data_IF_589645437449
#
_entry.id   IF_589645437449
#
_cell.length_a   1.000
_cell.length_b   1.000
_cell.length_c   1.000
_cell.angle_alpha   90.00
_cell.angle_beta   90.00
_cell.angle_gamma   90.00
#
_symmetry.space_group_name_H-M   'P 1'
#
loop_
_entity.id
_entity.type
_entity.pdbx_description
1 polymer ?
#
# COMPACT_ATOMS: atom_id res chain seq x y z
N UNK A 1 27.94 -48.43 11.49
CA UNK A 1 26.91 -48.69 12.83
C UNK A 1 26.32 -47.69 13.61
N UNK A 2 25.40 -46.68 13.90
CA UNK A 2 24.68 -46.47 13.87
C UNK A 2 24.00 -45.09 13.83
N UNK A 3 23.03 -44.82 13.07
CA UNK A 3 22.38 -43.63 12.46
C UNK A 3 22.58 -42.46 13.60
N UNK A 4 22.80 -41.06 13.15
CA UNK A 4 22.21 -40.16 13.77
C UNK A 4 21.58 -39.19 12.37
N UNK A 5 20.29 -39.12 11.35
CA UNK A 5 20.23 -38.81 10.20
C UNK A 5 19.49 -37.96 11.38
N UNK A 6 20.25 -36.84 10.99
CA UNK A 6 19.58 -35.44 11.60
C UNK A 6 18.10 -35.06 10.87
N UNK A 7 16.91 -35.71 11.31
CA UNK A 7 15.39 -34.95 11.30
C UNK A 7 15.50 -33.67 11.25
N UNK A 8 16.01 -33.64 9.43
CA UNK A 8 15.67 -31.76 9.23
C UNK A 8 14.11 -31.88 8.72
N UNK A 9 13.48 -32.20 9.73
CA UNK A 9 11.90 -31.62 9.43
C UNK A 9 11.63 -30.12 9.03
N UNK A 10 11.09 -29.96 7.74
CA UNK A 10 11.32 -28.13 7.24
C UNK A 10 10.13 -27.82 8.44
N UNK A 11 10.90 -27.44 9.44
CA UNK A 11 10.00 -25.94 9.96
C UNK A 11 9.23 -25.04 9.52
N UNK A 12 8.13 -25.17 9.52
CA UNK A 12 7.49 -24.54 8.18
C UNK A 12 7.37 -22.88 9.07
N UNK A 13 8.48 -22.21 9.00
CA UNK A 13 8.89 -21.20 9.21
C UNK A 13 7.57 -20.37 8.45
N UNK A 14 6.61 -19.49 9.25
CA UNK A 14 5.74 -18.33 9.03
C UNK A 14 5.93 -17.29 9.98
N UNK A 15 5.28 -16.08 9.23
CA UNK A 15 5.85 -14.88 9.54
C UNK A 15 5.05 -14.76 10.78
N UNK A 16 5.12 -13.86 12.09
CA UNK A 16 4.72 -13.49 12.81
C UNK A 16 2.98 -13.08 12.62
N UNK A 17 2.80 -12.32 11.52
CA UNK A 17 1.82 -12.15 10.93
C UNK A 17 0.70 -12.88 10.08
N UNK A 18 1.37 -13.81 9.57
CA UNK A 18 0.61 -15.31 8.94
C UNK A 18 0.56 -16.43 10.18
N UNK A 19 1.10 -16.40 11.24
CA UNK A 19 0.79 -17.10 12.58
C UNK A 19 -0.76 -16.52 13.06
N UNK A 20 -0.26 -15.13 13.33
CA UNK A 20 -1.94 -14.35 13.88
C UNK A 20 -3.05 -14.56 12.74
N UNK A 21 -3.06 -14.74 11.28
CA UNK A 21 -4.17 -15.48 10.96
C UNK A 21 -4.01 -16.46 10.67
N UNK A 22 -3.17 -17.25 10.69
CA UNK A 22 -3.41 -18.93 10.93
C UNK A 22 -4.42 -18.87 12.35
N UNK A 23 -3.63 -18.69 13.37
CA UNK A 23 -4.76 -19.21 14.52
C UNK A 23 -5.82 -18.52 14.40
N UNK A 24 -6.13 -17.18 13.95
CA UNK A 24 -7.79 -16.75 13.39
C UNK A 24 -8.41 -17.73 12.62
N UNK A 25 -7.64 -18.23 11.90
CA UNK A 25 -8.08 -19.39 11.03
C UNK A 25 -8.86 -20.59 11.51
N UNK A 26 -7.98 -21.05 12.33
CA UNK A 26 -8.78 -22.12 13.26
C UNK A 26 -9.38 -22.09 14.20
N UNK A 27 -9.78 -20.84 14.84
CA UNK A 27 -10.80 -20.27 15.57
C UNK A 27 -11.99 -20.46 14.60
N UNK A 28 -12.03 -21.01 12.98
CA UNK A 28 -13.02 -20.49 12.55
C UNK A 28 -13.49 -19.00 12.17
N UNK A 29 -12.70 -18.11 11.81
CA UNK A 29 -12.93 -16.59 12.08
C UNK A 29 -12.93 -16.39 10.51
N UNK A 30 -14.06 -15.73 9.98
CA UNK A 30 -13.86 -15.29 8.60
C UNK A 30 -13.03 -14.39 7.87
N UNK A 31 -12.82 -14.01 7.19
CA UNK A 31 -11.46 -13.01 6.63
C UNK A 31 -12.02 -11.58 6.52
N UNK A 32 -13.38 -11.78 7.14
CA UNK A 32 -14.18 -9.90 7.52
C UNK A 32 -13.80 -10.15 8.97
N UNK A 33 -13.60 -11.28 9.81
CA UNK A 33 -13.60 -10.85 11.19
C UNK A 33 -12.18 -10.89 11.61
N UNK A 34 -11.23 -11.71 10.89
CA UNK A 34 -9.83 -11.64 11.02
C UNK A 34 -9.44 -9.58 10.25
N UNK A 35 -9.38 -9.75 9.59
CA UNK A 35 -9.67 -8.20 8.56
C UNK A 35 -9.90 -7.48 10.03
N UNK A 36 -10.79 -7.59 10.75
CA UNK A 36 -11.81 -6.56 11.77
C UNK A 36 -10.58 -6.67 13.08
N UNK A 37 -10.31 -7.93 13.39
CA UNK A 37 -9.49 -7.98 14.17
C UNK A 37 -7.57 -7.47 14.35
N UNK A 38 -7.28 -7.70 12.84
CA UNK A 38 -6.23 -7.43 12.68
C UNK A 38 -6.05 -5.91 12.37
N UNK A 39 -7.21 -5.35 12.00
CA UNK A 39 -7.18 -4.00 11.84
C UNK A 39 -6.25 -3.87 10.45
N UNK A 40 -6.73 -4.88 8.98
CA UNK A 40 -6.28 -4.79 7.87
C UNK A 40 -7.22 -4.97 7.33
N UNK A 41 -7.05 -4.99 5.53
CA UNK A 41 -7.96 -5.05 4.73
C UNK A 41 -8.18 -6.18 4.86
N UNK A 42 -9.33 -6.93 4.13
CA UNK A 42 -9.90 -8.42 3.57
C UNK A 42 -9.37 -8.43 2.28
N UNK A 43 -8.65 -7.90 1.65
CA UNK A 43 -7.59 -8.40 0.38
C UNK A 43 -6.38 -8.60 1.32
N UNK A 44 -5.56 -8.13 2.09
CA UNK A 44 -4.50 -8.33 3.04
C UNK A 44 -4.92 -9.51 3.43
N UNK A 45 -5.85 -9.57 4.26
CA UNK A 45 -5.96 -11.24 4.85
C UNK A 45 -5.91 -12.24 3.73
N UNK A 46 -6.57 -12.36 2.70
CA UNK A 46 -6.54 -13.34 1.25
C UNK A 46 -5.15 -13.34 0.77
N UNK A 47 -4.25 -12.26 1.15
CA UNK A 47 -3.01 -12.37 0.48
C UNK A 47 -1.93 -13.08 1.21
N UNK A 48 -2.14 -12.87 3.01
CA UNK A 48 -1.64 -13.44 4.31
C UNK A 48 -1.90 -14.99 3.48
N UNK A 49 -3.16 -15.58 3.53
CA UNK A 49 -3.82 -16.86 3.37
C UNK A 49 -3.39 -17.32 2.62
N UNK A 50 -2.53 -16.89 0.80
CA UNK A 50 -1.93 -17.79 0.20
C UNK A 50 -0.48 -17.88 0.47
N UNK A 51 -0.10 -16.79 1.22
CA UNK A 51 1.34 -17.67 1.51
C UNK A 51 1.18 -18.45 2.40
N UNK A 52 0.53 -18.35 3.62
CA UNK A 52 0.28 -19.70 4.75
C UNK A 52 0.02 -20.40 3.85
N UNK A 53 -1.06 -20.92 2.69
CA UNK A 53 -0.84 -22.09 1.86
C UNK A 53 -0.32 -22.68 1.32
N UNK A 54 0.42 -21.61 0.59
CA UNK A 54 2.11 -22.15 0.13
C UNK A 54 2.97 -22.12 0.75
N UNK A 55 3.10 -21.78 2.20
CA UNK A 55 4.47 -22.55 3.03
C UNK A 55 3.69 -23.73 3.76
N UNK A 56 2.98 -23.71 3.81
CA UNK A 56 2.16 -25.33 4.60
C UNK A 56 1.90 -26.20 2.95
N UNK A 57 2.04 -25.85 1.94
CA UNK A 57 1.68 -26.88 0.87
C UNK A 57 0.17 -27.27 0.64
N UNK A 58 -0.56 -26.31 1.20
CA UNK A 58 -2.24 -27.09 1.06
C UNK A 58 -2.92 -26.56 0.40
N UNK A 59 -4.09 -26.52 -0.20
CA UNK A 59 -5.31 -25.96 -1.12
C UNK A 59 -6.02 -25.19 -0.50
N UNK A 60 -6.49 -25.72 0.65
CA UNK A 60 -7.85 -25.68 1.26
C UNK A 60 -7.58 -24.44 2.71
N UNK A 61 -8.22 -24.19 3.19
CA UNK A 61 -8.57 -23.11 4.54
C UNK A 61 -8.85 -24.66 5.31
N UNK A 62 -9.64 -25.42 5.08
CA UNK A 62 -9.67 -26.82 6.10
C UNK A 62 -8.15 -27.58 6.41
N UNK A 63 -7.65 -28.26 5.20
CA UNK A 63 -6.44 -28.65 5.13
C UNK A 63 -5.33 -27.55 5.80
N UNK A 64 -4.94 -26.35 6.06
CA UNK A 64 -4.63 -25.64 6.74
C UNK A 64 -4.67 -25.34 7.67
N UNK A 65 -5.85 -25.60 8.40
CA UNK A 65 -6.82 -25.86 9.71
C UNK A 65 -6.00 -26.81 10.55
N UNK A 66 -6.25 -28.06 9.63
CA UNK A 66 -6.21 -29.51 10.11
C UNK A 66 -4.76 -29.90 10.16
N UNK A 67 -4.00 -29.18 9.48
CA UNK A 67 -2.09 -29.25 9.63
C UNK A 67 -1.83 -28.50 10.38
N UNK A 68 -2.56 -26.98 10.39
CA UNK A 68 -1.71 -26.07 11.71
C UNK A 68 -2.04 -27.08 12.91
N UNK A 69 -3.11 -27.82 13.49
CA UNK A 69 -3.15 -28.52 14.68
C UNK A 69 -2.32 -29.34 14.94
N UNK A 70 -2.72 -30.38 13.48
CA UNK A 70 -1.87 -31.66 13.75
C UNK A 70 -0.39 -31.24 14.21
N UNK A 71 -0.05 -30.21 13.33
CA UNK A 71 1.82 -29.89 13.65
C UNK A 71 2.12 -28.93 14.52
N UNK A 72 0.89 -28.20 15.21
CA UNK A 72 1.19 -27.56 16.73
C UNK A 72 1.59 -26.21 16.38
N UNK A 73 1.20 -25.94 15.18
CA UNK A 73 1.96 -24.36 14.57
C UNK A 73 1.03 -23.19 15.35
N UNK A 74 0.25 -23.81 15.95
CA UNK A 74 -1.22 -22.51 16.74
C UNK A 74 -1.23 -22.93 18.05
N UNK A 75 -0.63 -22.59 18.80
CA UNK A 75 -0.98 -22.53 20.09
C UNK A 75 -2.47 -21.68 20.44
N UNK A 76 -3.83 -22.35 20.38
CA UNK A 76 -4.87 -21.93 20.67
C UNK A 76 -4.77 -21.15 22.43
N UNK A 77 -3.83 -19.95 22.47
CA UNK A 77 -3.64 -19.61 24.01
C UNK A 77 -5.61 -18.73 24.40
N UNK A 78 -5.73 -20.01 25.72
CA UNK A 78 -6.76 -19.44 25.91
C UNK A 78 -6.41 -18.11 26.96
N UNK A 79 -6.36 -16.84 26.21
CA UNK A 79 -5.57 -16.17 27.25
C UNK A 79 -7.25 -15.43 27.54
N UNK A 80 -7.71 -15.99 28.60
CA UNK A 80 -8.72 -15.49 29.25
C UNK A 80 -8.99 -16.59 30.57
N UNK A 81 -7.90 -16.95 31.11
CA UNK A 81 -8.05 -17.27 32.33
C UNK A 81 -6.61 -17.06 33.17
N UNK A 82 -7.23 -15.83 33.98
CA UNK A 82 -6.03 -15.55 35.48
C UNK A 82 -5.66 -13.61 35.38
N UNK A 83 -6.54 -13.42 35.57
CA UNK A 83 -7.03 -12.20 36.37
C UNK A 83 -8.50 -12.36 37.68
N UNK A 84 -8.13 -13.29 38.38
CA UNK A 84 -9.76 -12.91 39.53
C UNK A 84 -8.99 -12.41 40.68
N UNK A 85 -9.63 -10.89 41.19
CA UNK A 85 -10.04 -10.38 41.68
C UNK A 85 -9.99 -8.85 41.82
N UNK A 86 -11.17 -8.55 42.40
CA UNK A 86 -11.49 -7.61 42.80
C UNK A 86 -12.20 -6.01 41.81
N UNK A 87 -12.78 -5.52 41.51
CA UNK A 87 -13.78 -5.05 42.30
C UNK A 87 -15.25 -4.89 41.70
N UNK A 88 -16.29 -4.72 42.95
CA UNK A 88 -17.59 -4.71 42.08
C UNK A 88 -18.37 -3.48 41.66
N UNK A 89 -18.73 -3.40 40.17
CA UNK A 89 -19.84 -2.22 40.19
C UNK A 89 -21.22 -2.90 39.32
N UNK A 90 -22.11 -2.12 38.82
CA UNK A 90 -23.16 -3.06 38.53
C UNK A 90 -23.48 -2.88 37.24
N UNK A 91 -24.56 -3.75 36.50
CA UNK A 91 -25.20 -4.61 35.36
C UNK A 91 -26.12 -3.43 35.11
N UNK A 92 -25.55 -2.12 35.05
CA UNK A 92 -26.22 -1.12 34.10
C UNK A 92 -25.56 -0.32 32.75
N UNK A 93 -24.47 -1.05 32.65
CA UNK A 93 -23.49 -0.23 31.65
C UNK A 93 -23.08 -1.14 30.07
N UNK A 94 -24.06 -2.50 29.83
CA UNK A 94 -24.02 -3.08 28.59
C UNK A 94 -25.15 -1.83 27.63
N UNK A 95 -24.13 -1.01 27.27
CA UNK A 95 -24.60 -0.06 26.51
C UNK A 95 -23.53 0.17 25.11
N UNK A 96 -23.22 -1.01 24.47
CA UNK A 96 -22.91 -1.07 23.01
C UNK A 96 -22.49 0.29 22.54
N UNK A 97 -21.18 0.95 22.56
CA UNK A 97 -20.54 1.98 22.10
C UNK A 97 -19.80 1.04 21.07
N UNK A 98 -20.48 0.69 19.75
CA UNK A 98 -19.81 0.63 18.54
C UNK A 98 -20.03 1.88 17.99
N UNK A 99 -18.85 2.82 18.16
CA UNK A 99 -18.04 3.84 16.86
C UNK A 99 -16.64 3.48 16.72
N UNK A 100 -16.92 2.76 15.64
CA UNK A 100 -15.41 2.50 15.05
C UNK A 100 -14.98 4.18 14.76
N UNK A 101 -14.43 4.81 15.22
CA UNK A 101 -13.72 6.33 14.83
C UNK A 101 -12.97 6.02 14.13
N UNK A 102 -13.21 6.45 12.38
CA UNK A 102 -12.15 6.27 11.23
C UNK A 102 -11.96 7.34 11.29
N UNK A 103 -10.75 8.40 12.07
CA UNK A 103 -10.27 9.54 11.46
C UNK A 103 -8.90 9.25 12.36
N UNK A 104 -8.02 9.60 11.32
CA UNK A 104 -6.50 9.74 10.72
C UNK A 104 -5.58 8.90 11.04
N UNK A 105 -5.43 7.94 10.29
CA UNK A 105 -4.50 6.87 10.08
C UNK A 105 -4.48 6.92 8.58
N UNK A 106 -3.82 7.78 7.68
CA UNK A 106 -3.34 7.05 6.89
C UNK A 106 -2.56 6.16 6.18
N UNK A 107 -3.29 5.25 5.24
CA UNK A 107 -2.86 3.91 5.55
C UNK A 107 -1.58 3.80 4.32
N UNK A 108 -0.90 2.94 4.37
CA UNK A 108 0.84 2.67 3.57
C UNK A 108 0.50 2.80 2.24
N UNK A 109 -0.68 2.26 1.78
CA UNK A 109 -1.07 2.20 0.40
C UNK A 109 -1.67 3.52 0.05
N UNK A 110 -1.89 4.53 0.63
CA UNK A 110 -1.62 5.97 0.28
C UNK A 110 -0.34 6.26 -0.34
N UNK A 111 0.79 5.62 0.95
CA UNK A 111 1.91 6.20 0.30
C UNK A 111 2.37 5.39 -1.35
N UNK A 112 2.04 4.82 -1.97
CA UNK A 112 2.05 4.58 -3.23
C UNK A 112 0.87 5.41 -3.97
N UNK A 113 -0.30 5.90 -4.13
CA UNK A 113 -0.78 6.86 -4.02
C UNK A 113 -0.09 8.20 -4.41
N UNK A 114 0.65 8.83 -3.40
CA UNK A 114 1.44 10.01 -3.30
C UNK A 114 2.70 9.77 -3.87
N UNK A 115 3.19 9.02 -3.79
CA UNK A 115 4.29 8.54 -4.50
C UNK A 115 4.06 8.71 -6.39
N UNK A 116 3.08 8.10 -6.48
CA UNK A 116 2.54 7.48 -8.02
C UNK A 116 1.65 9.17 -8.60
N UNK A 117 1.30 10.03 -7.82
CA UNK A 117 0.74 11.24 -7.75
C UNK A 117 2.20 12.54 -7.64
N UNK A 118 2.83 12.68 -7.19
CA UNK A 118 3.93 12.92 -7.00
C UNK A 118 5.19 12.94 -7.83
N UNK A 119 5.23 11.57 -8.51
CA UNK A 119 6.49 10.94 -10.19
C UNK A 119 4.97 11.61 -11.31
N UNK A 120 4.04 11.48 -11.27
CA UNK A 120 3.17 12.08 -12.07
C UNK A 120 2.95 13.78 -12.67
N UNK A 121 2.96 14.46 -10.74
CA UNK A 121 3.14 15.89 -10.91
C UNK A 121 4.71 16.47 -11.18
N UNK A 122 5.65 15.61 -11.25
CA UNK A 122 7.23 16.10 -11.23
C UNK A 122 7.18 15.90 -12.98
N UNK A 123 6.50 14.82 -13.16
CA UNK A 123 6.63 14.41 -14.70
C UNK A 123 6.13 15.43 -15.77
N UNK A 124 4.84 15.85 -15.09
CA UNK A 124 4.08 16.86 -15.64
C UNK A 124 4.80 18.38 -15.70
N UNK A 125 5.82 18.63 -14.51
CA UNK A 125 6.09 19.89 -14.81
C UNK A 125 7.70 20.02 -15.66
N UNK A 126 8.00 18.27 -15.29
CA UNK A 126 9.06 18.82 -16.37
C UNK A 126 9.29 18.78 -17.85
N UNK A 127 8.16 18.45 -18.16
CA UNK A 127 7.67 18.28 -19.61
C UNK A 127 7.86 19.44 -20.08
N UNK A 128 7.26 20.87 -19.76
CA UNK A 128 7.60 22.16 -20.10
C UNK A 128 9.34 22.61 -20.19
N UNK A 129 9.74 21.98 -19.51
CA UNK A 129 11.48 22.80 -19.53
C UNK A 129 12.35 21.58 -20.38
N UNK A 130 11.96 20.59 -20.81
CA UNK A 130 12.54 19.99 -21.73
C UNK A 130 11.90 20.57 -23.38
N UNK A 131 10.94 21.22 -23.15
CA UNK A 131 10.04 21.56 -24.60
C UNK A 131 10.36 23.36 -24.68
N UNK A 132 11.06 24.04 -23.61
CA UNK A 132 11.42 25.34 -23.92
C UNK A 132 12.37 25.24 -25.44
N UNK A 133 12.47 24.97 -25.94
CA UNK A 133 13.26 25.75 -27.47
C UNK A 133 13.14 26.98 -27.00
N UNK A 134 15.01 27.99 -26.73
CA UNK A 134 15.08 29.23 -26.53
C UNK A 134 14.60 29.61 -28.06
N UNK A 135 13.56 31.28 -27.66
CA UNK A 135 13.80 31.98 -28.92
C UNK A 135 15.06 32.38 -29.19
N UNK A 136 15.52 31.43 -30.89
CA UNK A 136 16.68 31.93 -31.17
C UNK A 136 16.45 33.87 -31.60
N UNK A 137 16.61 34.58 -30.72
CA UNK A 137 16.65 35.91 -31.34
C UNK A 137 17.26 36.15 -32.27
N UNK A 138 16.79 36.52 -33.34
CA UNK A 138 17.34 36.95 -34.61
C UNK A 138 18.13 38.24 -34.69
N UNK A 139 19.24 38.27 -34.95
CA UNK A 139 19.95 39.61 -34.62
C UNK A 139 19.15 40.52 -35.61
N UNK A 140 18.62 41.71 -34.92
CA UNK A 140 18.28 42.87 -35.61
C UNK A 140 19.26 43.54 -36.42
N UNK A 141 18.85 43.10 -37.84
CA UNK A 141 19.59 43.77 -38.89
C UNK A 141 18.88 45.53 -38.45
N UNK A 142 20.17 46.61 -38.65
CA UNK A 142 19.52 47.90 -38.56
C UNK A 142 18.70 48.33 -39.71
N UNK A 143 17.50 48.56 -39.71
CA UNK A 143 16.05 49.28 -40.66
C UNK A 143 17.44 50.25 -41.19
N UNK A 144 18.31 49.83 -42.28
CA UNK A 144 18.82 51.08 -43.07
C UNK A 144 17.78 51.19 -44.32
N UNK A 145 16.15 51.34 -43.94
CA UNK A 145 15.45 52.04 -45.04
C UNK A 145 15.74 53.23 -44.75
N UNK A 146 15.23 54.30 -46.10
CA UNK A 146 14.67 55.38 -46.13
C UNK A 146 15.75 56.72 -46.33
N UNK A 147 16.58 56.76 -47.73
CA UNK A 147 16.87 58.12 -48.31
C UNK A 147 16.15 57.89 -49.65
N UNK A 148 15.41 57.83 -50.24
CA UNK A 148 14.25 57.77 -51.63
C UNK A 148 14.25 59.27 -50.93
N UNK A 149 15.31 60.63 -52.23
CA UNK A 149 14.81 61.74 -52.26
C UNK A 149 13.34 61.64 -53.38
N UNK A 150 12.18 62.19 -53.23
CA UNK A 150 10.90 62.64 -53.97
C UNK A 150 11.64 62.95 -55.03
N UNK A 151 10.67 62.72 -56.35
CA UNK A 151 11.08 63.08 -57.36
C UNK A 151 10.70 64.86 -57.59
N UNK A 152 11.78 65.88 -57.62
CA UNK A 152 11.38 67.14 -58.62
C UNK A 152 10.51 67.23 -59.42
N UNK A 153 9.41 68.11 -60.05
CA UNK A 153 8.47 68.43 -60.45
C UNK A 153 9.14 68.93 -62.26
N UNK A 154 8.39 68.53 -62.93
CA UNK A 154 8.03 68.68 -64.29
C UNK A 154 8.18 70.34 -64.87
N UNK A 155 9.03 70.84 -65.27
CA UNK A 155 9.60 71.84 -66.13
C UNK A 155 9.30 71.87 -67.40
N UNK A 156 8.21 72.34 -68.39
CA UNK A 156 8.35 71.99 -69.88
C UNK A 156 9.51 73.39 -70.24
N UNK A 157 9.49 73.30 -71.90
CA UNK A 157 9.41 73.73 -72.87
C UNK A 157 11.14 75.00 -72.90
N UNK A 158 11.30 75.64 -74.27
CA UNK A 158 10.73 75.26 -75.50
C UNK A 158 10.68 74.59 -76.62
#
# INVERSE_FOLDING_TARGET
MVKSVLNEEPQIQLSQREQQVLELVVTGASNKEIAQKLVISVNTVKVHMRNIFEKLGVQSRTEASTLAIQEGLVSVTDSGAADDGEESAPAAARTFLLTPNPALALPRWQQFYLLAALLLALLLALVPLLTREAPRTAPELPVLYRQAPTPAPVAAQP
#
